data_IF_531555136073
#
_entry.id   IF_531555136073
#
_cell.length_a   1.000
_cell.length_b   1.000
_cell.length_c   1.000
_cell.angle_alpha   90.00
_cell.angle_beta   90.00
_cell.angle_gamma   90.00
#
_symmetry.space_group_name_H-M   'P 1'
#
loop_
_entity.id
_entity.type
_entity.pdbx_description
1 polymer ?
#
# COMPACT_ATOMS: atom_id res chain seq x y z
N UNK A 1 -1.19 21.57 3.79
CA UNK A 1 -2.25 21.78 4.07
C UNK A 1 -2.94 20.81 4.42
N UNK A 2 -2.70 19.29 3.89
CA UNK A 2 -3.53 17.79 4.52
C UNK A 2 -2.63 17.86 6.16
N UNK A 3 -2.15 18.50 6.78
CA UNK A 3 -1.43 17.67 7.78
C UNK A 3 -2.30 18.20 9.17
N UNK A 4 -3.28 19.02 8.68
CA UNK A 4 -3.98 20.34 9.62
C UNK A 4 -5.18 19.71 9.62
N UNK A 5 -6.25 19.40 8.75
CA UNK A 5 -7.72 18.44 8.69
C UNK A 5 -8.07 17.91 10.33
N UNK A 6 -9.25 18.10 10.31
CA UNK A 6 -9.79 17.69 11.75
C UNK A 6 -10.43 16.49 11.50
N UNK A 7 -10.88 16.07 10.24
CA UNK A 7 -11.58 14.85 9.80
C UNK A 7 -11.82 15.19 8.39
N UNK A 8 -11.40 14.09 7.29
CA UNK A 8 -10.17 13.49 7.60
C UNK A 8 -9.14 13.73 8.07
N UNK A 9 -8.51 13.12 8.86
CA UNK A 9 -7.01 12.98 9.13
C UNK A 9 -6.09 12.00 8.43
N UNK A 10 -4.77 12.88 8.02
CA UNK A 10 -3.92 11.95 7.24
C UNK A 10 -2.52 12.06 8.78
N UNK A 11 -2.38 10.83 8.37
CA UNK A 11 -1.00 10.23 10.06
C UNK A 11 0.14 9.96 8.66
N UNK A 12 1.08 9.73 9.02
CA UNK A 12 1.97 8.55 8.10
C UNK A 12 2.81 7.83 9.11
N UNK A 13 3.29 6.62 8.84
CA UNK A 13 3.75 5.40 9.67
C UNK A 13 5.36 4.89 9.09
N UNK A 14 6.21 4.58 9.50
CA UNK A 14 7.53 4.66 8.90
C UNK A 14 7.81 3.19 9.25
N UNK A 15 8.17 2.58 7.81
CA UNK A 15 8.75 1.04 8.35
C UNK A 15 10.18 1.46 7.62
N UNK A 16 11.09 -0.03 8.05
CA UNK A 16 11.87 0.00 6.73
C UNK A 16 11.98 -0.28 5.61
N UNK A 17 12.11 0.53 4.92
CA UNK A 17 11.96 0.41 2.92
C UNK A 17 10.12 0.76 2.57
N UNK A 18 9.44 1.09 3.40
CA UNK A 18 8.25 1.66 3.02
C UNK A 18 7.76 2.63 4.48
N UNK A 19 7.00 3.46 3.80
CA UNK A 19 5.95 4.86 4.36
C UNK A 19 4.76 4.38 4.23
N UNK A 20 3.63 4.11 5.10
CA UNK A 20 2.07 4.27 4.71
C UNK A 20 1.81 5.56 5.17
N UNK A 21 0.93 6.12 4.24
CA UNK A 21 0.07 7.09 4.11
C UNK A 21 -1.58 6.61 4.60
N UNK A 22 -1.73 7.40 5.79
CA UNK A 22 -3.01 6.69 6.78
C UNK A 22 -4.06 7.58 6.79
N UNK A 23 -4.92 7.79 6.24
CA UNK A 23 -6.09 8.72 5.70
C UNK A 23 -7.09 8.11 6.88
N UNK A 24 -8.08 8.90 7.91
CA UNK A 24 -8.72 8.20 8.62
C UNK A 24 -10.22 9.43 8.73
N UNK A 25 -11.21 8.49 8.77
CA UNK A 25 -12.17 9.96 9.18
C UNK A 25 -13.46 8.84 10.10
N UNK A 26 -13.84 10.39 11.02
CA UNK A 26 -14.86 9.31 11.82
C UNK A 26 -16.48 10.07 11.06
N UNK A 27 -17.06 8.77 11.04
CA UNK A 27 -18.37 9.21 10.27
C UNK A 27 -19.41 8.19 11.04
N UNK A 28 -20.90 8.19 10.88
CA UNK A 28 -21.81 7.13 11.24
C UNK A 28 -22.01 5.91 10.51
N UNK A 29 -21.28 5.70 9.33
CA UNK A 29 -21.30 4.69 8.53
C UNK A 29 -19.78 4.38 7.87
N UNK A 30 -19.38 3.42 7.44
CA UNK A 30 -18.27 3.20 6.73
C UNK A 30 -18.64 4.24 4.65
N UNK A 31 -19.38 4.23 5.11
CA UNK A 31 -19.74 4.62 3.00
C UNK A 31 -19.63 6.28 3.57
N UNK A 32 -20.42 6.82 4.67
CA UNK A 32 -20.47 8.14 4.94
C UNK A 32 -18.78 8.27 5.14
N UNK A 33 -17.83 7.73 6.12
CA UNK A 33 -16.57 7.47 6.16
C UNK A 33 -15.82 7.69 4.59
N UNK A 34 -15.79 6.81 3.61
CA UNK A 34 -15.36 6.70 2.37
C UNK A 34 -15.39 8.02 2.00
N UNK A 35 -17.01 8.83 1.66
CA UNK A 35 -17.19 9.60 1.09
C UNK A 35 -16.31 11.19 1.39
N UNK A 36 -16.11 10.96 2.72
CA UNK A 36 -14.93 12.26 3.47
C UNK A 36 -13.95 11.97 3.03
N UNK A 37 -13.41 10.59 2.92
CA UNK A 37 -12.07 10.67 2.85
C UNK A 37 -11.26 10.35 1.38
N UNK A 38 -12.48 10.38 0.47
CA UNK A 38 -12.24 10.34 -1.02
C UNK A 38 -11.50 11.65 -1.56
N UNK A 39 -12.11 12.60 -1.46
CA UNK A 39 -11.60 14.00 -1.60
C UNK A 39 -9.97 14.18 -1.34
N UNK A 40 -9.72 13.42 0.02
CA UNK A 40 -8.25 14.03 0.62
C UNK A 40 -7.06 12.17 0.07
N UNK A 41 -7.46 11.29 -0.45
CA UNK A 41 -7.21 10.57 -0.66
C UNK A 41 -6.42 10.79 -2.48
N UNK A 42 -7.50 11.60 -3.12
CA UNK A 42 -7.11 11.85 -4.40
C UNK A 42 -6.34 12.82 -4.75
N UNK A 43 -5.93 13.79 -3.76
CA UNK A 43 -4.93 14.75 -3.43
C UNK A 43 -3.69 13.85 -3.37
N UNK A 44 -3.30 13.09 -2.03
CA UNK A 44 -2.39 12.20 -1.78
C UNK A 44 -1.99 11.26 -2.99
N UNK A 45 -3.00 10.53 -3.60
CA UNK A 45 -2.39 10.04 -5.16
C UNK A 45 -2.09 10.91 -5.55
N UNK A 46 -2.70 12.04 -6.22
CA UNK A 46 -1.80 13.16 -6.98
C UNK A 46 -0.43 13.40 -6.74
N UNK A 47 -0.25 13.55 -5.60
CA UNK A 47 1.39 14.03 -4.88
C UNK A 47 2.21 13.11 -4.70
N UNK A 48 1.71 11.69 -4.62
CA UNK A 48 2.69 10.61 -4.72
C UNK A 48 2.79 9.55 -5.49
N UNK A 49 1.76 10.00 -6.89
CA UNK A 49 1.78 9.14 -7.89
C UNK A 49 2.44 8.07 -7.64
N UNK A 50 3.70 7.83 -8.69
CA UNK A 50 4.17 6.43 -9.11
C UNK A 50 4.81 5.82 -7.65
N UNK A 51 4.99 6.48 -6.63
CA UNK A 51 5.61 5.62 -5.24
C UNK A 51 4.23 5.60 -4.43
N UNK A 52 3.05 5.45 -4.98
CA UNK A 52 2.01 4.31 -4.54
C UNK A 52 2.43 2.94 -5.23
N UNK A 53 2.52 1.76 -3.92
CA UNK A 53 2.13 0.33 -4.56
C UNK A 53 1.43 -0.25 -3.97
N UNK A 54 0.62 0.18 -3.24
CA UNK A 54 -0.35 -1.31 -2.47
C UNK A 54 -1.38 0.37 -1.92
N UNK A 55 -2.73 -0.06 -1.43
CA UNK A 55 -3.07 0.33 -1.05
C UNK A 55 -4.42 -0.46 0.06
N UNK A 56 -4.84 -0.06 0.97
CA UNK A 56 -5.73 -1.06 1.95
C UNK A 56 -5.46 -1.91 2.65
N UNK A 57 -5.98 -3.02 2.41
CA UNK A 57 -5.35 -4.92 2.80
C UNK A 57 -4.41 -5.17 1.89
N UNK A 58 -3.65 -4.46 0.77
CA UNK A 58 -2.44 -4.96 -0.13
C UNK A 58 -1.58 -4.77 0.46
N UNK A 59 -0.35 -5.99 0.13
CA UNK A 59 0.94 -5.55 0.81
C UNK A 59 1.71 -5.44 -0.77
N UNK A 60 3.25 -5.46 -0.51
CA UNK A 60 3.66 -5.31 -2.01
C UNK A 60 4.05 -6.57 -2.56
N UNK A 61 3.94 -7.85 -1.17
CA UNK A 61 4.17 -9.41 -2.32
C UNK A 61 2.72 -9.33 -2.85
N UNK A 62 1.16 -9.01 -2.40
CA UNK A 62 0.03 -9.60 -3.51
C UNK A 62 0.13 -8.54 -4.46
N UNK A 63 0.79 -7.64 -4.33
CA UNK A 63 0.95 -6.71 -5.56
C UNK A 63 1.32 -7.41 -6.83
N UNK A 64 2.86 -7.41 -6.18
CA UNK A 64 3.62 -8.26 -7.04
C UNK A 64 3.62 -9.49 -7.56
N UNK A 65 2.72 -10.46 -6.67
CA UNK A 65 2.18 -11.67 -7.21
C UNK A 65 1.35 -11.25 -8.12
N UNK A 66 -0.28 -10.62 -7.71
CA UNK A 66 -0.67 -10.64 -9.15
C UNK A 66 0.04 -9.86 -10.36
N UNK A 67 0.62 -8.94 -10.28
CA UNK A 67 1.53 -9.01 -11.77
C UNK A 67 1.65 -9.73 -12.51
N UNK A 68 2.77 -10.88 -12.00
CA UNK A 68 3.59 -11.84 -12.42
C UNK A 68 2.45 -12.66 -12.80
N UNK A 69 1.44 -13.04 -12.02
CA UNK A 69 0.27 -13.33 -12.83
C UNK A 69 -0.50 -13.26 -14.15
N UNK A 70 -0.64 -12.01 -13.54
CA UNK A 70 -1.67 -11.10 -15.25
C UNK A 70 -0.47 -11.10 -16.36
N UNK A 71 1.15 -11.07 -16.07
CA UNK A 71 2.04 -11.47 -17.00
C UNK A 71 2.22 -12.53 -17.66
N UNK A 72 2.03 -13.74 -16.74
CA UNK A 72 2.26 -15.18 -16.78
C UNK A 72 3.46 -15.35 -17.10
N UNK A 73 4.52 -15.04 -16.21
CA UNK A 73 5.73 -14.72 -16.11
C UNK A 73 5.95 -15.85 -14.52
N UNK A 74 7.00 -16.52 -14.48
CA UNK A 74 7.77 -17.12 -13.54
C UNK A 74 9.48 -16.78 -13.04
N UNK A 75 9.51 -16.85 -11.94
CA UNK A 75 10.84 -16.20 -11.33
C UNK A 75 11.27 -17.53 -10.66
N UNK A 76 12.77 -17.07 -10.38
CA UNK A 76 13.77 -17.70 -9.59
C UNK A 76 14.42 -16.71 -8.87
N UNK A 77 14.93 -17.06 -7.83
CA UNK A 77 16.00 -16.29 -7.14
C UNK A 77 17.07 -17.07 -6.41
N UNK A 78 18.71 -16.93 -6.60
CA UNK A 78 19.51 -16.84 -6.02
C UNK A 78 19.95 -16.13 -4.68
N UNK A 79 20.10 -16.62 -3.66
CA UNK A 79 20.36 -15.16 -2.23
C UNK A 79 21.46 -15.92 -1.60
N UNK A 80 21.90 -14.87 -1.38
CA UNK A 80 23.74 -14.87 -0.24
C UNK A 80 23.43 -14.28 0.85
N UNK A 81 23.02 -12.96 1.15
CA UNK A 81 22.84 -12.12 2.38
C UNK A 81 21.52 -12.25 2.38
N UNK A 82 20.40 -12.62 1.86
CA UNK A 82 18.94 -12.75 2.39
C UNK A 82 18.59 -13.81 2.86
N UNK A 83 19.39 -14.98 2.33
CA UNK A 83 19.30 -16.16 3.17
C UNK A 83 17.86 -17.15 2.89
N UNK A 84 17.04 -16.54 1.22
CA UNK A 84 15.73 -16.99 1.20
C UNK A 84 14.65 -15.37 1.92
N UNK A 85 15.10 -15.14 2.33
CA UNK A 85 13.91 -13.97 2.91
C UNK A 85 13.05 -14.13 2.04
N UNK A 86 13.69 -13.37 0.40
CA UNK A 86 13.16 -12.81 -0.39
C UNK A 86 11.86 -13.72 -1.04
N UNK A 87 12.67 -15.30 -1.49
CA UNK A 87 11.95 -16.23 -1.75
C UNK A 87 10.81 -16.91 -1.17
N UNK A 88 10.74 -16.47 0.56
CA UNK A 88 9.22 -16.77 1.56
C UNK A 88 8.56 -15.31 0.80
N UNK A 89 8.62 -14.39 0.96
CA UNK A 89 8.05 -13.10 0.41
C UNK A 89 7.07 -13.15 -1.22
N UNK A 90 8.21 -13.84 -1.57
CA UNK A 90 7.68 -13.76 -3.01
C UNK A 90 6.59 -15.04 -2.82
N UNK A 91 6.48 -16.26 -2.50
CA UNK A 91 5.71 -17.40 -1.77
C UNK A 91 4.73 -16.84 -1.16
N UNK A 92 4.48 -16.10 -0.23
CA UNK A 92 3.46 -15.04 0.45
C UNK A 92 2.55 -14.62 -0.36
N UNK A 93 2.78 -13.96 -1.24
CA UNK A 93 2.54 -12.71 -2.73
C UNK A 93 1.51 -14.27 -3.78
N UNK A 94 2.25 -14.98 -4.16
CA UNK A 94 1.71 -15.92 -4.43
C UNK A 94 0.98 -16.91 -4.22
N UNK A 95 0.80 -17.35 -3.04
CA UNK A 95 -0.01 -18.05 -2.47
C UNK A 95 -1.57 -17.39 -2.95
#
# INVERSE_FOLDING_TARGET
>A
MIANSTNPTVGVLAHPGQVDVRITAKAGSVKEADILIGPVEKEVRSLLGKHIFASDDQTMETVVGELLRKANITICSYEDVTQGMLCDRLKRGLA
#
